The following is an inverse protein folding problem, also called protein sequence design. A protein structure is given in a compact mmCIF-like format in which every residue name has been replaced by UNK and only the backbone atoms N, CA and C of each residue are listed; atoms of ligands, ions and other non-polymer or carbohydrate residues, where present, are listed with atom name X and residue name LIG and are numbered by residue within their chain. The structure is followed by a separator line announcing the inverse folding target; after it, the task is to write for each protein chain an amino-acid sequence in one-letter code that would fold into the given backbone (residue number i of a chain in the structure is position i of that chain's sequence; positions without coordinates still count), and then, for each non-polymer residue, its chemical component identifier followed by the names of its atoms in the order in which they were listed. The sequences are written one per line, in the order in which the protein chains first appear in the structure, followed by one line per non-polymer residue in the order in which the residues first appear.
data_IF_147676462355
#
_entry.id   IF_147676462355
#
_cell.length_a   1.000
_cell.length_b   1.000
_cell.length_c   1.000
_cell.angle_alpha   90.00
_cell.angle_beta   90.00
_cell.angle_gamma   90.00
#
_symmetry.space_group_name_H-M   'P 1'
#
loop_
_entity.id
_entity.type
_entity.pdbx_description
1 polymer ?
#
# COMPACT_ATOMS: atom_id res chain seq x y z
N UNK A 1 17.21 -13.07 8.46
CA UNK A 1 16.63 -12.48 9.50
C UNK A 1 15.38 -11.16 9.28
N UNK A 2 14.45 -11.19 9.63
CA UNK A 2 13.07 -10.40 9.52
C UNK A 2 13.60 -8.87 9.66
N UNK A 3 14.80 -8.27 10.04
CA UNK A 3 14.98 -7.25 9.79
C UNK A 3 15.74 -6.90 9.21
N UNK A 4 16.14 -5.73 8.56
CA UNK A 4 17.58 -4.79 8.22
C UNK A 4 17.39 -3.43 8.11
N UNK A 5 18.45 -3.06 8.74
CA UNK A 5 18.98 -1.61 8.62
C UNK A 5 19.32 -1.10 7.51
N UNK A 6 18.85 -0.29 6.45
CA UNK A 6 18.57 0.31 5.31
C UNK A 6 17.94 1.95 5.38
N UNK A 7 18.56 3.13 4.44
CA UNK A 7 18.68 4.07 4.89
C UNK A 7 18.10 4.59 5.59
N UNK A 8 19.09 4.10 6.75
CA UNK A 8 19.44 5.04 8.32
C UNK A 8 18.11 4.58 8.98
N UNK A 9 17.26 3.81 8.84
CA UNK A 9 16.22 2.80 9.22
C UNK A 9 16.06 1.23 9.23
N UNK A 10 15.61 0.62 10.49
CA UNK A 10 15.08 -0.45 10.49
C UNK A 10 13.90 -0.86 10.12
N UNK A 11 14.09 -1.65 9.03
CA UNK A 11 12.87 -2.88 8.13
C UNK A 11 12.55 -3.72 9.22
N UNK A 12 11.41 -3.88 9.15
CA UNK A 12 10.66 -5.80 8.67
C UNK A 12 10.26 -5.49 7.49
N UNK A 13 11.30 -7.10 7.44
CA UNK A 13 10.40 -7.72 5.93
C UNK A 13 10.04 -8.67 6.18
N UNK A 14 9.85 -9.82 5.38
CA UNK A 14 9.40 -11.49 4.94
C UNK A 14 9.48 -11.34 3.93
N UNK A 15 9.91 -12.77 2.99
CA UNK A 15 10.10 -13.25 2.28
C UNK A 15 9.46 -14.68 1.81
N UNK A 16 8.69 -14.50 0.99
CA UNK A 16 7.64 -15.90 0.45
C UNK A 16 7.51 -16.62 -0.80
N UNK A 17 7.79 -18.06 -0.97
CA UNK A 17 7.91 -18.57 -2.24
C UNK A 17 9.42 -18.71 -2.73
N UNK A 18 9.35 -19.02 -4.06
CA UNK A 18 10.91 -19.30 -4.51
C UNK A 18 12.12 -18.33 -4.84
N UNK A 19 12.83 -18.04 -4.05
CA UNK A 19 13.67 -16.92 -4.87
C UNK A 19 13.69 -16.73 -6.55
N UNK A 20 13.73 -17.89 -6.87
CA UNK A 20 14.19 -17.94 -9.00
C UNK A 20 13.11 -17.28 -9.03
N UNK A 21 11.72 -17.07 -8.71
CA UNK A 21 10.87 -16.34 -9.63
C UNK A 21 10.61 -15.17 -9.34
N UNK A 22 9.55 -14.58 -10.31
CA UNK A 22 9.91 -12.94 -10.80
C UNK A 22 9.78 -12.35 -9.05
N UNK A 23 10.25 -11.28 -8.48
CA UNK A 23 9.68 -10.99 -7.63
C UNK A 23 8.58 -9.94 -7.52
N UNK A 24 7.97 -10.14 -6.51
CA UNK A 24 6.51 -9.38 -6.65
C UNK A 24 6.19 -8.74 -5.41
N UNK A 25 6.65 -7.36 -4.86
CA UNK A 25 6.49 -6.61 -3.86
C UNK A 25 5.32 -6.17 -3.21
N UNK A 26 4.90 -6.31 -2.31
CA UNK A 26 3.95 -5.33 -1.76
C UNK A 26 4.19 -4.39 -0.53
N UNK A 27 3.42 -3.23 -0.97
CA UNK A 27 3.18 -1.84 -0.23
C UNK A 27 2.06 -1.52 0.49
N UNK A 28 2.30 -1.56 2.16
CA UNK A 28 1.07 -1.85 2.34
C UNK A 28 0.25 -0.16 3.05
N UNK A 29 -1.08 -0.38 3.33
CA UNK A 29 -1.70 1.36 3.45
C UNK A 29 -1.52 1.65 4.66
N UNK A 30 -2.01 3.07 4.90
CA UNK A 30 -1.31 3.84 6.09
C UNK A 30 -2.21 3.69 7.55
N UNK A 31 -1.64 3.33 8.47
CA UNK A 31 -1.92 2.43 9.63
C UNK A 31 -2.06 0.75 9.81
N UNK A 32 -1.44 0.55 8.89
CA UNK A 32 -1.68 -1.06 8.47
C UNK A 32 -0.10 -1.67 8.36
N UNK A 33 0.24 -2.78 8.82
CA UNK A 33 1.26 -3.50 8.37
C UNK A 33 1.02 -4.94 7.05
N UNK A 34 2.18 -5.24 6.97
CA UNK A 34 2.22 -6.13 5.99
C UNK A 34 1.16 -7.30 5.90
N UNK A 35 0.78 -7.72 7.14
CA UNK A 35 -0.09 -9.17 7.10
C UNK A 35 -1.52 -8.78 6.49
N UNK A 36 -1.76 -7.42 6.68
CA UNK A 36 -3.20 -7.79 5.51
C UNK A 36 -3.10 -8.04 3.95
N UNK A 37 -2.05 -8.09 3.44
CA UNK A 37 -1.43 -8.83 2.21
C UNK A 37 -1.66 -10.64 2.19
N UNK A 38 -1.39 -11.27 3.48
CA UNK A 38 -1.29 -12.72 3.69
C UNK A 38 -2.23 -13.50 3.13
N UNK A 39 -3.73 -13.75 2.98
CA UNK A 39 -4.08 -14.27 2.22
C UNK A 39 -4.36 -13.90 0.70
N UNK A 40 -4.00 -12.60 -0.19
CA UNK A 40 -3.39 -12.75 -0.66
C UNK A 40 -2.01 -13.37 -1.65
N UNK A 41 -0.94 -13.41 -0.58
CA UNK A 41 0.29 -14.07 -0.98
C UNK A 41 0.25 -15.30 -0.83
N UNK A 42 -0.74 -16.19 -0.04
CA UNK A 42 -0.73 -17.90 -0.36
C UNK A 42 -1.36 -17.98 -1.19
N UNK A 43 -1.90 -17.09 -2.56
CA UNK A 43 -2.02 -17.80 -3.29
C UNK A 43 -1.76 -17.44 -4.49
N UNK A 44 -0.44 -16.56 -4.22
CA UNK A 44 0.69 -15.84 -5.04
C UNK A 44 2.12 -16.70 -4.87
N UNK A 45 2.86 -17.10 -3.68
CA UNK A 45 3.77 -17.42 -3.45
C UNK A 45 4.29 -18.91 -3.99
N UNK A 46 2.91 -19.20 -4.57
CA UNK A 46 4.15 -20.84 -6.06
C UNK A 46 4.48 -20.09 -7.20
N UNK A 47 4.01 -19.18 -7.68
CA UNK A 47 4.63 -17.98 -8.37
C UNK A 47 5.41 -17.20 -8.69
N UNK A 48 5.44 -16.39 -7.52
CA UNK A 48 6.70 -15.51 -7.80
C UNK A 48 7.30 -15.49 -6.17
N UNK A 49 8.72 -14.89 -6.26
CA UNK A 49 9.66 -14.73 -5.15
C UNK A 49 8.68 -13.38 -4.67
N UNK A 50 8.21 -13.66 -3.44
CA UNK A 50 7.26 -12.69 -2.68
C UNK A 50 8.16 -11.59 -1.63
N UNK A 51 7.46 -10.14 -1.70
CA UNK A 51 8.54 -9.60 -0.88
C UNK A 51 7.52 -8.61 0.04
N UNK A 52 7.50 -8.67 1.21
CA UNK A 52 6.84 -8.10 2.12
C UNK A 52 7.34 -6.88 2.92
N UNK A 53 6.89 -6.01 3.03
CA UNK A 53 7.74 -5.05 4.60
C UNK A 53 6.73 -4.17 5.26
N UNK A 54 7.18 -3.78 6.42
CA UNK A 54 6.47 -2.49 6.92
C UNK A 54 7.24 -1.44 6.61
N UNK A 55 6.45 -0.58 6.40
CA UNK A 55 6.98 0.35 6.07
C UNK A 55 7.80 1.30 7.15
N UNK A 56 8.57 2.22 7.16
CA UNK A 56 8.74 2.97 8.58
C UNK A 56 7.65 3.80 9.58
N UNK A 57 7.97 3.21 10.58
CA UNK A 57 6.33 3.71 11.61
C UNK A 57 5.12 3.05 11.45
N UNK A 58 5.50 1.89 11.01
CA UNK A 58 4.04 0.90 10.93
C UNK A 58 4.73 -0.43 11.28
N UNK A 59 3.47 -1.38 11.62
CA UNK A 59 4.34 -2.45 11.91
C UNK A 59 5.57 -2.79 13.21
N UNK A 60 6.09 -3.68 12.70
CA UNK A 60 7.56 -3.57 13.19
C UNK A 60 8.63 -3.06 13.19
N UNK A 61 8.23 -2.14 11.97
CA UNK A 61 9.66 -1.28 11.27
C UNK A 61 9.87 -0.28 12.10
N UNK A 62 11.09 0.63 12.63
CA UNK A 62 11.27 1.44 13.48
C UNK A 62 10.47 2.38 13.18
N UNK A 63 9.90 3.70 14.06
CA UNK A 63 9.48 4.51 14.42
C UNK A 63 10.38 5.89 14.30
N UNK A 64 11.03 6.87 13.65
CA UNK A 64 11.96 8.09 13.25
C UNK A 64 10.64 8.80 13.43
N UNK A 65 11.87 9.98 14.43
CA UNK A 65 11.10 11.50 14.40
C UNK A 65 10.42 11.79 12.88
N UNK A 66 8.85 12.45 12.88
CA UNK A 66 8.08 12.80 12.11
C UNK A 66 8.46 14.39 11.76
N UNK A 67 8.49 15.23 10.80
CA UNK A 67 7.53 14.82 9.62
C UNK A 67 7.96 13.86 8.66
N UNK A 68 7.35 12.49 7.93
CA UNK A 68 8.21 11.88 6.78
C UNK A 68 7.93 12.74 5.66
N UNK A 69 8.60 12.46 4.23
CA UNK A 69 8.05 12.86 2.96
C UNK A 69 8.23 11.36 1.97
N UNK A 70 7.17 11.91 1.48
CA UNK A 70 7.18 10.26 0.41
C UNK A 70 8.30 9.98 0.00
N UNK A 71 9.17 10.81 -0.62
CA UNK A 71 10.84 10.61 -0.44
C UNK A 71 11.30 9.45 0.04
N UNK A 72 10.98 9.68 1.37
CA UNK A 72 11.82 8.73 2.37
C UNK A 72 11.55 7.26 2.49
N UNK A 73 9.89 7.21 2.11
CA UNK A 73 9.50 5.73 1.85
C UNK A 73 10.25 5.21 0.85
N UNK A 74 10.03 6.04 -0.57
CA UNK A 74 10.25 5.33 -1.66
C UNK A 74 11.88 4.96 -1.37
N UNK A 75 12.61 5.90 -0.74
CA UNK A 75 14.58 5.61 -0.58
C UNK A 75 14.41 4.10 0.23
N UNK A 76 13.53 4.04 1.42
CA UNK A 76 13.54 2.71 1.94
C UNK A 76 13.04 1.77 1.21
N UNK A 77 11.92 1.69 0.40
CA UNK A 77 12.05 0.80 -0.27
C UNK A 77 13.23 0.08 -1.13
N UNK A 78 13.50 1.38 -2.03
CA UNK A 78 14.97 1.14 -2.92
C UNK A 78 15.78 0.36 -2.01
N UNK A 79 16.38 0.57 -0.63
CA UNK A 79 17.50 0.45 0.09
C UNK A 79 16.74 -1.15 0.65
N UNK A 80 15.84 -1.23 0.65
CA UNK A 80 15.11 -2.62 1.11
C UNK A 80 15.58 -3.87 -0.09
N UNK A 81 14.86 -3.43 -1.36
CA UNK A 81 15.41 -4.24 -2.41
C UNK A 81 16.59 -4.40 -2.58
N UNK A 82 17.33 -3.03 -2.60
CA UNK A 82 18.95 -3.33 -2.61
C UNK A 82 19.57 -4.35 -2.06
N UNK A 83 18.99 -4.26 -0.68
CA UNK A 83 20.16 -5.11 0.64
C UNK A 83 19.42 -6.85 -0.03
N UNK A 84 18.50 -6.84 -0.24
CA UNK A 84 17.85 -8.14 -0.52
C UNK A 84 18.41 -8.83 -2.16
N UNK A 85 19.30 -7.79 -3.06
CA UNK A 85 19.58 -8.14 -3.86
C UNK A 85 18.67 -8.33 -5.44
N UNK A 86 17.43 -7.75 -5.21
CA UNK A 86 16.23 -7.41 -6.25
C UNK A 86 16.75 -6.62 -7.02
N UNK A 87 17.12 -6.81 -8.35
CA UNK A 87 17.43 -5.82 -9.26
C UNK A 87 16.05 -5.22 -10.07
N UNK A 88 14.76 -5.70 -10.21
CA UNK A 88 13.39 -5.72 -11.05
C UNK A 88 12.02 -6.35 -10.03
N UNK A 89 11.41 -5.59 -10.12
CA UNK A 89 10.27 -6.55 -9.31
C UNK A 89 8.64 -5.75 -10.19
N UNK A 90 7.91 -6.61 -9.95
CA UNK A 90 6.63 -5.74 -9.75
C UNK A 90 5.85 -5.44 -8.39
N UNK A 91 5.60 -4.38 -8.37
CA UNK A 91 4.89 -3.77 -7.28
C UNK A 91 3.73 -3.54 -7.06
N UNK A 92 3.07 -4.17 -6.02
CA UNK A 92 1.32 -3.90 -6.08
C UNK A 92 1.50 -2.80 -4.67
N UNK A 93 0.78 -1.97 -4.66
CA UNK A 93 0.41 -1.25 -3.29
C UNK A 93 -1.11 -0.59 -3.05
N UNK A 94 -1.17 -0.40 -2.01
CA UNK A 94 -2.33 -0.25 -1.52
C UNK A 94 -2.48 1.42 -0.93
N UNK A 95 -3.37 2.56 -1.23
CA UNK A 95 -3.72 3.60 -0.77
C UNK A 95 -2.16 4.29 -0.81
N UNK A 96 -1.40 4.74 0.47
CA UNK A 96 -0.11 5.13 0.64
C UNK A 96 0.69 4.31 -0.07
N UNK A 97 0.59 3.01 0.10
CA UNK A 97 1.71 1.71 -0.58
C UNK A 97 1.67 2.02 -2.08
N UNK A 98 0.93 2.50 -2.55
CA UNK A 98 -0.28 2.68 -4.61
C UNK A 98 0.95 4.21 -4.45
N UNK A 99 1.10 5.24 -4.12
CA UNK A 99 1.88 6.56 -3.80
C UNK A 99 3.30 6.12 -4.03
N UNK A 100 3.98 5.40 -2.81
CA UNK A 100 4.93 4.64 -2.83
C UNK A 100 5.50 4.01 -4.03
N UNK A 101 4.75 2.72 -4.70
CA UNK A 101 4.82 2.24 -5.57
C UNK A 101 4.97 2.78 -7.03
N UNK A 102 3.90 4.51 -7.28
CA UNK A 102 4.59 5.10 -8.37
C UNK A 102 5.67 5.97 -8.13
N UNK A 103 5.91 6.53 -7.09
CA UNK A 103 7.24 7.27 -6.64
C UNK A 103 8.21 6.51 -7.18
N UNK A 104 8.17 5.67 -6.14
CA UNK A 104 9.49 4.11 -6.76
C UNK A 104 9.27 3.93 -8.47
N UNK A 105 8.48 4.12 -9.35
CA UNK A 105 8.54 3.40 -10.69
C UNK A 105 8.99 4.90 -11.41
N UNK A 106 8.62 5.73 -10.96
CA UNK A 106 8.96 7.38 -11.45
C UNK A 106 10.37 7.62 -11.57
N UNK A 107 10.98 7.74 -10.18
CA UNK A 107 12.27 7.43 -9.93
C UNK A 107 13.21 6.18 -10.65
N UNK A 108 13.22 5.25 -10.36
CA UNK A 108 13.45 3.86 -10.83
C UNK A 108 12.90 3.03 -12.18
N UNK A 109 12.54 3.05 -12.99
CA UNK A 109 11.57 3.29 -13.41
C UNK A 109 11.80 1.46 -14.50
N UNK A 110 12.94 1.42 -14.44
CA UNK A 110 14.07 0.11 -15.17
C UNK A 110 14.17 -0.85 -14.33
N UNK A 111 13.61 -0.50 -13.47
CA UNK A 111 13.29 -1.51 -11.83
C UNK A 111 11.98 -2.08 -11.57
N UNK A 112 11.45 -1.16 -12.38
CA UNK A 112 9.75 -1.89 -12.14
C UNK A 112 9.29 -2.57 -13.28
N UNK A 113 8.82 -4.08 -13.56
CA UNK A 113 8.41 -4.58 -14.32
C UNK A 113 6.48 -4.32 -14.76
N UNK A 114 5.69 -3.92 -13.75
CA UNK A 114 4.22 -3.53 -13.50
C UNK A 114 3.99 -3.11 -12.54
N UNK A 115 2.78 -2.28 -12.19
CA UNK A 115 2.43 -2.09 -11.24
C UNK A 115 0.88 -1.71 -11.17
N UNK A 116 0.52 -2.69 -9.63
CA UNK A 116 -0.59 -2.83 -9.26
C UNK A 116 -1.18 -1.33 -8.27
N UNK A 117 -1.97 -0.94 -8.46
CA UNK A 117 -2.14 0.14 -7.75
C UNK A 117 -3.69 0.00 -7.11
N UNK A 118 -3.61 -0.38 -5.69
CA UNK A 118 -5.10 -0.83 -5.32
C UNK A 118 -5.86 0.30 -4.41
N UNK A 119 -6.86 1.00 -4.72
CA UNK A 119 -7.48 2.22 -3.76
C UNK A 119 -6.64 3.23 -3.66
N UNK A 120 -6.06 3.66 -4.72
CA UNK A 120 -4.56 4.75 -4.25
C UNK A 120 -5.30 5.91 -5.59
N UNK A 121 -4.38 7.17 -5.37
CA UNK A 121 -4.44 8.56 -6.29
C UNK A 121 -3.02 8.46 -6.54
N UNK A 122 -2.53 9.91 -7.36
CA UNK A 122 -0.88 10.18 -7.11
C UNK A 122 -1.73 11.40 -5.90
N UNK A 123 -2.50 12.04 -5.89
CA UNK A 123 -2.77 12.78 -4.93
C UNK A 123 -3.95 12.83 -3.51
N UNK A 124 -3.85 12.23 -2.61
CA UNK A 124 -4.66 11.55 -2.18
C UNK A 124 -5.11 13.09 -0.74
N UNK A 125 -6.61 13.18 -0.87
CA UNK A 125 -7.25 14.13 0.18
C UNK A 125 -6.35 15.46 -0.25
N UNK A 126 -6.57 16.43 1.18
CA UNK A 126 -6.72 17.77 0.98
C UNK A 126 -5.57 18.16 2.16
N UNK A 127 -4.99 19.47 2.22
CA UNK A 127 -4.02 19.60 3.19
C UNK A 127 -4.74 19.91 4.54
N UNK A 128 -5.73 20.29 4.33
CA UNK A 128 -6.42 20.59 5.59
C UNK A 128 -7.10 19.31 6.37
N UNK A 129 -7.22 18.29 5.65
CA UNK A 129 -7.97 16.77 6.11
C UNK A 129 -6.59 16.51 6.73
N UNK A 130 -5.60 16.81 6.09
CA UNK A 130 -4.30 15.80 6.86
C UNK A 130 -3.99 16.04 7.71
N UNK A 131 -3.84 17.87 8.01
CA UNK A 131 -3.55 18.42 9.03
C UNK A 131 -4.18 18.07 10.34
N UNK A 132 -5.85 18.22 10.08
CA UNK A 132 -6.54 18.51 11.08
C UNK A 132 -6.17 16.52 11.51
N UNK A 133 -6.00 15.94 10.99
CA UNK A 133 -6.01 14.08 11.22
C UNK A 133 -4.74 14.11 11.95
N UNK A 134 -3.60 14.68 11.62
CA UNK A 134 -2.07 15.23 12.19
C UNK A 134 -2.43 15.32 13.36
N UNK A 135 -3.45 17.16 13.98
CA UNK A 135 -3.11 17.02 15.01
C UNK A 135 -4.12 16.22 16.01
N UNK A 136 -5.35 15.60 15.56
CA UNK A 136 -6.43 14.58 16.45
C UNK A 136 -5.20 13.43 16.71
N UNK A 137 -4.47 12.65 15.77
CA UNK A 137 -3.63 11.82 16.28
C UNK A 137 -2.77 12.12 17.61
N UNK A 138 -2.11 12.94 17.36
CA UNK A 138 -0.63 13.62 17.98
C UNK A 138 -1.44 13.81 19.46
N UNK A 139 -2.50 14.24 19.26
CA UNK A 139 -3.24 15.02 20.47
C UNK A 139 -3.85 13.84 21.47
N UNK A 140 -4.95 13.10 20.42
CA UNK A 140 -5.50 12.35 21.24
C UNK A 140 -5.19 10.66 20.86
N UNK A 141 -4.21 10.73 20.29
CA UNK A 141 -3.71 8.85 19.58
C UNK A 141 -4.58 8.24 18.58
N UNK A 142 -4.23 7.03 18.12
CA UNK A 142 -5.19 6.68 16.74
C UNK A 142 -6.18 6.06 17.36
N UNK A 143 -6.11 5.26 18.30
CA UNK A 143 -7.59 5.00 19.16
C UNK A 143 -8.56 6.47 18.64
N UNK A 144 -8.59 7.41 19.22
CA UNK A 144 -9.86 8.57 18.77
C UNK A 144 -10.14 8.88 17.27
N UNK A 145 -9.53 7.93 16.62
CA UNK A 145 -9.80 8.11 14.77
C UNK A 145 -10.47 7.26 14.18
N UNK A 146 -10.03 5.69 15.33
CA UNK A 146 -10.20 4.78 14.66
C UNK A 146 -11.49 3.98 14.26
N UNK A 147 -12.52 4.30 14.90
CA UNK A 147 -13.88 4.22 14.05
C UNK A 147 -14.29 4.72 12.89
N UNK A 148 -13.59 6.40 12.24
CA UNK A 148 -13.94 6.77 11.79
C UNK A 148 -13.36 6.49 10.64
N UNK A 149 -12.05 5.73 10.85
CA UNK A 149 -11.24 5.12 9.86
C UNK A 149 -11.50 3.93 9.48
N UNK A 150 -11.80 2.91 10.04
CA UNK A 150 -12.46 1.64 9.55
C UNK A 150 -13.67 2.08 9.08
N UNK A 151 -14.54 2.75 9.50
CA UNK A 151 -15.60 2.75 8.28
C UNK A 151 -15.33 3.58 6.92
N UNK A 152 -14.28 3.84 7.03
CA UNK A 152 -13.80 3.75 5.57
C UNK A 152 -13.02 3.00 4.80
N UNK A 153 -12.56 1.95 5.61
CA UNK A 153 -11.90 1.15 5.33
C UNK A 153 -12.62 -0.21 5.10
N UNK A 154 -13.71 -0.63 5.80
CA UNK A 154 -14.72 -1.78 5.78
C UNK A 154 -16.21 -1.53 5.18
N UNK A 155 -16.53 -2.56 4.50
CA UNK A 155 -17.81 -2.42 4.22
C UNK A 155 -19.02 -2.45 5.67
N UNK A 156 -20.06 -2.31 6.11
CA UNK A 156 -21.11 -2.36 6.53
C UNK A 156 -20.62 -3.90 7.64
N UNK A 157 -20.92 -4.79 6.31
CA UNK A 157 -21.33 -6.24 6.73
C UNK A 157 -19.90 -6.89 7.11
N UNK A 158 -18.69 -6.20 7.30
CA UNK A 158 -17.76 -6.59 7.81
C UNK A 158 -17.18 -5.74 8.96
N UNK A 159 -17.42 -4.51 9.47
CA UNK A 159 -17.91 -3.73 10.34
C UNK A 159 -18.68 -4.76 11.39
N UNK A 160 -18.57 -5.81 12.15
CA UNK A 160 -19.37 -6.53 12.91
C UNK A 160 -18.27 -6.17 13.94
N UNK A 161 -18.47 -6.62 15.46
CA UNK A 161 -17.94 -6.95 16.37
C UNK A 161 -17.63 -7.92 16.97
N UNK A 162 -18.82 -8.81 15.99
CA UNK A 162 -18.75 -10.46 16.41
C UNK A 162 -17.77 -11.22 15.61
N UNK A 163 -17.27 -10.44 13.92
CA UNK A 163 -15.89 -10.51 12.87
C UNK A 163 -14.47 -10.50 13.85
N UNK A 164 -13.77 -11.48 14.50
CA UNK A 164 -12.96 -11.60 14.64
C UNK A 164 -11.55 -10.89 13.91
N UNK A 165 -11.66 -10.62 12.59
CA UNK A 165 -10.95 -10.26 11.16
C UNK A 165 -11.17 -8.37 11.81
N UNK A 166 -12.50 -8.18 11.54
CA UNK A 166 -12.31 -6.50 11.94
C UNK A 166 -11.74 -6.29 13.52
N UNK A 167 -12.33 -7.01 14.86
CA UNK A 167 -11.53 -6.55 15.73
C UNK A 167 -9.71 -6.95 15.79
N UNK A 168 -9.03 -7.69 14.92
CA UNK A 168 -7.92 -7.73 14.73
C UNK A 168 -7.04 -6.90 13.68
N UNK A 169 -7.73 -5.93 12.50
CA UNK A 169 -7.52 -4.77 12.27
C UNK A 169 -7.60 -3.77 12.65
N UNK A 170 -8.68 -3.63 13.65
CA UNK A 170 -8.72 -2.39 14.65
C UNK A 170 -7.51 -2.34 15.69
N UNK A 171 -7.53 -3.40 16.04
CA UNK A 171 -6.47 -3.43 16.90
C UNK A 171 -4.83 -3.21 15.98
N UNK A 172 -5.17 -3.48 14.96
CA UNK A 172 -3.79 -3.55 13.58
C UNK A 172 -3.23 -1.79 14.13
N UNK A 173 -4.58 -1.13 13.23
CA UNK A 173 -4.64 0.14 13.70
C UNK A 173 -4.25 0.85 14.93
N UNK A 174 -4.80 0.74 15.32
CA UNK A 174 -4.76 1.51 17.22
C UNK A 174 -3.50 1.03 17.80
N UNK A 175 -2.51 0.21 17.20
CA UNK A 175 -1.44 -0.65 17.52
C UNK A 175 0.12 0.38 17.10
N UNK A 176 -0.48 1.05 15.83
CA UNK A 176 0.48 1.79 15.04
C UNK A 176 1.11 3.11 16.03
N UNK A 177 2.25 3.11 15.88
CA UNK A 177 3.34 4.18 16.69
C UNK A 177 2.47 5.82 16.08
N UNK A 178 2.42 6.27 17.06
CA UNK A 178 1.72 7.94 16.94
C UNK A 178 3.00 8.34 15.87
N UNK A 179 3.77 8.82 16.05
CA UNK A 179 5.05 9.37 14.99
C UNK A 179 4.79 9.03 13.55
N UNK A 180 4.69 7.81 14.04
CA UNK A 180 4.74 6.63 12.75
C UNK A 180 3.73 6.82 11.44
N UNK A 181 2.29 7.29 12.34
CA UNK A 181 1.34 7.26 11.51
C UNK A 181 1.03 8.45 10.93
N UNK A 182 1.45 10.32 12.02
CA UNK A 182 1.66 11.62 12.08
C UNK A 182 2.46 11.85 10.94
N UNK A 183 4.30 11.38 10.77
CA UNK A 183 5.08 10.98 9.96
C UNK A 183 4.64 10.74 8.36
N UNK A 184 3.53 9.58 8.45
CA UNK A 184 2.92 8.91 6.86
C UNK A 184 1.91 9.95 6.62
N UNK A 185 0.76 10.30 7.25
CA UNK A 185 0.00 11.58 6.68
C UNK A 185 0.89 12.81 6.44
N UNK A 186 1.51 13.72 6.58
CA UNK A 186 2.68 14.31 6.45
C UNK A 186 3.40 13.89 4.96
N UNK A 187 3.88 13.00 4.72
CA UNK A 187 3.78 12.82 3.49
C UNK A 187 3.13 12.09 2.53
N UNK A 188 1.72 11.59 2.62
CA UNK A 188 0.58 12.02 2.17
C UNK A 188 0.41 13.78 1.88
N UNK A 189 -0.01 14.40 2.50
CA UNK A 189 0.00 15.61 2.44
C UNK A 189 0.54 16.38 1.62
N UNK A 190 2.03 16.07 1.71
CA UNK A 190 2.84 16.86 0.88
C UNK A 190 2.99 16.35 -0.58
N UNK A 191 2.25 15.29 -1.09
CA UNK A 191 2.85 14.43 -1.84
C UNK A 191 1.75 14.79 -3.06
N UNK A 192 2.03 15.27 -4.60
CA UNK A 192 1.28 15.14 -6.04
C UNK A 192 2.44 14.31 -6.79
N UNK A 193 1.77 13.10 -7.15
CA UNK A 193 2.35 12.43 -8.25
C UNK A 193 1.84 12.90 -9.63
N UNK A 194 0.62 13.53 -9.44
CA UNK A 194 0.15 13.65 -10.84
C UNK A 194 1.05 13.63 -12.79
N UNK A 195 1.59 14.56 -12.14
CA UNK A 195 2.85 14.69 -13.42
C UNK A 195 3.63 13.53 -13.12
N UNK A 196 4.06 12.94 -12.56
CA UNK A 196 4.82 11.14 -12.55
C UNK A 196 4.28 10.24 -13.31
N UNK A 197 2.76 10.24 -12.04
CA UNK A 197 1.73 9.05 -12.88
C UNK A 197 1.44 9.23 -14.33
N UNK A 198 1.07 10.54 -14.79
CA UNK A 198 1.20 10.67 -15.84
C UNK A 198 1.98 10.14 -17.07
N UNK A 199 3.33 10.65 -16.43
CA UNK A 199 4.35 9.76 -17.58
C UNK A 199 4.77 8.44 -17.28
N UNK A 200 4.07 7.35 -17.01
CA UNK A 200 4.65 6.06 -16.69
C UNK A 200 4.16 5.27 -17.83
N UNK A 201 4.96 4.37 -18.32
CA UNK A 201 4.80 3.85 -19.44
C UNK A 201 4.85 2.27 -19.31
N UNK A 202 5.14 2.18 -18.09
CA UNK A 202 5.35 0.52 -17.83
C UNK A 202 3.50 -0.19 -18.08
N UNK A 203 3.49 -1.73 -17.78
CA UNK A 203 1.93 -2.40 -17.49
C UNK A 203 1.28 -1.78 -16.11
N UNK A 204 0.24 -1.10 -15.86
CA UNK A 204 -0.03 -0.75 -14.90
C UNK A 204 -1.71 -1.14 -14.55
N UNK A 205 -1.98 -2.19 -13.70
CA UNK A 205 -3.34 -2.48 -13.29
C UNK A 205 -3.95 -1.22 -11.99
N UNK A 206 -5.09 -0.35 -12.12
CA UNK A 206 -5.37 0.28 -10.65
C UNK A 206 -7.16 -0.70 -10.30
N UNK A 207 -6.73 -1.20 -9.25
CA UNK A 207 -8.29 -1.80 -8.35
C UNK A 207 -9.23 -0.69 -7.62
N UNK A 208 -10.20 -0.98 -7.77
CA UNK A 208 -10.91 -0.10 -6.59
C UNK A 208 -11.98 -1.02 -6.31
N UNK A 209 -12.03 -0.39 -4.72
CA UNK A 209 -13.35 -1.16 -3.98
C UNK A 209 -14.33 -0.16 -4.18
N UNK A 210 -15.65 -0.82 -4.40
CA UNK A 210 -17.07 0.28 -4.61
C UNK A 210 -17.17 1.03 -3.57
N UNK A 211 -17.01 0.11 -2.46
CA UNK A 211 -17.65 1.24 -1.34
C UNK A 211 -16.31 1.67 -0.42
N UNK A 212 -15.47 2.13 -1.21
CA UNK A 212 -14.28 2.71 -1.05
C UNK A 212 -14.28 3.96 -0.72
N UNK A 213 -14.44 4.39 1.29
CA UNK A 213 -14.40 5.69 1.46
C UNK A 213 -13.34 6.74 1.88
N UNK A 214 -12.46 6.39 1.65
CA UNK A 214 -11.04 7.02 1.71
C UNK A 214 -10.20 7.63 -0.12
N UNK A 215 -10.51 6.28 -0.78
CA UNK A 215 -10.02 6.55 -2.15
C UNK A 215 -11.38 6.11 -3.08
N UNK A 216 -12.18 6.94 -3.38
CA UNK A 216 -13.41 6.46 -3.93
C UNK A 216 -13.23 5.89 -5.44
N UNK A 217 -13.79 4.81 -5.89
CA UNK A 217 -13.76 4.50 -7.51
C UNK A 217 -13.61 5.66 -8.28
N UNK A 218 -14.04 6.45 -8.46
CA UNK A 218 -13.65 7.44 -9.50
C UNK A 218 -12.65 8.06 -9.49
N UNK A 219 -12.37 8.42 -8.41
CA UNK A 219 -10.64 8.88 -7.75
C UNK A 219 -9.77 7.90 -8.46
N UNK A 220 -9.77 6.28 -8.43
CA UNK A 220 -8.73 5.17 -9.10
C UNK A 220 -9.20 5.12 -10.71
N UNK A 221 -10.50 5.64 -10.70
CA UNK A 221 -10.60 5.50 -12.35
C UNK A 221 -10.01 7.04 -13.34
N UNK A 222 -9.61 7.61 -12.34
CA UNK A 222 -8.83 9.23 -12.96
C UNK A 222 -7.92 8.92 -12.93
N UNK A 223 -7.22 8.23 -12.07
CA UNK A 223 -5.90 7.96 -12.44
C UNK A 223 -5.75 7.03 -13.16
N UNK A 224 -6.60 5.86 -13.30
CA UNK A 224 -5.98 4.81 -14.75
C UNK A 224 -6.50 5.62 -16.00
N UNK A 225 -7.41 6.96 -16.01
CA UNK A 225 -7.48 7.24 -17.19
C UNK A 225 -6.11 8.48 -17.93
N UNK A 226 -5.60 8.37 -16.66
CA UNK A 226 -3.90 9.20 -16.65
C UNK A 226 -3.22 8.78 -17.15
N UNK A 227 -3.06 7.22 -17.05
CA UNK A 227 -1.77 6.58 -17.30
C UNK A 227 -2.03 5.55 -19.12
N UNK A 228 -1.29 5.56 -19.58
CA UNK A 228 -1.20 5.23 -21.11
C UNK A 228 -1.49 3.77 -21.10
N UNK A 229 -2.20 3.11 -21.75
CA UNK A 229 -2.98 1.77 -21.42
C UNK A 229 -2.96 1.16 -20.35
N UNK A 230 -3.73 2.10 -18.70
CA UNK A 230 -3.54 1.53 -17.31
C UNK A 230 -4.91 0.79 -17.90
N UNK A 231 -5.14 -0.66 -17.23
CA UNK A 231 -6.10 -1.29 -16.97
C UNK A 231 -7.31 -0.83 -15.95
N UNK A 232 -8.40 -0.52 -15.55
CA UNK A 232 -9.34 -0.22 -14.32
C UNK A 232 -10.01 -1.26 -14.19
N UNK A 233 -9.94 -1.90 -13.25
CA UNK A 233 -11.10 -3.08 -12.09
C UNK A 233 -12.25 -2.29 -11.12
N UNK A 234 -13.16 -2.48 -10.72
CA UNK A 234 -13.73 -2.52 -9.91
C UNK A 234 -13.80 -3.86 -9.00
N UNK A 235 -13.87 -3.92 -7.65
CA UNK A 235 -14.18 -5.11 -6.74
C UNK A 235 -15.48 -4.95 -5.71
N UNK A 236 -16.27 -5.47 -6.56
CA UNK A 236 -17.47 -5.46 -5.87
C UNK A 236 -18.02 -5.54 -4.05
N UNK A 237 -18.41 -4.89 -3.74
CA UNK A 237 -18.87 -5.53 -2.28
C UNK A 237 -17.25 -5.65 -1.30
N UNK A 238 -16.35 -4.41 -1.75
CA UNK A 238 -15.33 -3.84 -0.89
C UNK A 238 -15.13 -2.43 -0.43
N UNK A 239 -14.24 -2.36 0.49
CA UNK A 239 -14.13 -0.80 1.07
C UNK A 239 -12.80 -0.82 0.59
N UNK A 240 -11.78 0.03 1.59
CA UNK A 240 -10.65 0.50 0.96
C UNK A 240 -9.55 -0.57 1.13
N UNK A 241 -10.06 -1.58 1.73
CA UNK A 241 -8.72 -2.56 1.42
C UNK A 241 -9.13 -3.92 1.21
N UNK A 242 -9.14 -4.06 0.08
CA UNK A 242 -9.94 -5.28 -0.68
C UNK A 242 -8.94 -6.21 -0.58
N UNK A 243 -7.77 -6.28 -0.31
CA UNK A 243 -6.72 -7.63 -0.27
C UNK A 243 -7.54 -8.35 1.35
N UNK A 244 -8.08 -7.88 2.18
CA UNK A 244 -8.84 -8.12 3.54
C UNK A 244 -10.29 -8.52 3.09
N UNK A 245 -10.93 -7.64 2.74
CA UNK A 245 -12.49 -8.36 2.42
C UNK A 245 -12.62 -9.61 1.35
N UNK A 246 -11.94 -9.18 0.36
CA UNK A 246 -11.94 -9.80 -0.99
C UNK A 246 -10.64 -10.46 -1.57
N UNK A 247 -9.87 -11.60 -0.55
CA UNK A 247 -8.54 -11.84 -1.03
C UNK A 247 -8.24 -12.34 -1.95
N UNK A 248 -9.58 -13.19 -2.58
CA UNK A 248 -9.00 -14.15 -3.85
C UNK A 248 -9.73 -13.38 -4.72
N UNK A 249 -10.18 -12.18 -5.04
CA UNK A 249 -10.70 -11.31 -6.24
C UNK A 249 -9.58 -10.79 -6.29
N UNK A 250 -8.74 -10.39 -5.37
CA UNK A 250 -7.11 -9.31 -5.94
C UNK A 250 -6.16 -10.44 -6.39
N UNK A 251 -6.09 -11.40 -5.52
CA UNK A 251 -4.96 -12.32 -5.86
C UNK A 251 -5.03 -12.93 -7.51
N UNK A 252 -6.56 -12.86 -7.73
CA UNK A 252 -6.73 -13.64 -9.08
C UNK A 252 -6.52 -12.27 -9.97
N UNK A 253 -6.88 -11.08 -10.23
CA UNK A 253 -6.47 -9.86 -10.67
C UNK A 253 -5.30 -9.36 -10.77
N UNK A 254 -4.59 -9.50 -9.61
CA UNK A 254 -3.07 -9.53 -9.87
C UNK A 254 -2.43 -10.34 -10.73
N UNK A 255 -2.91 -11.50 -10.69
CA UNK A 255 -1.88 -13.07 -11.25
C UNK A 255 -2.74 -13.20 -12.88
N UNK A 256 -3.77 -12.79 -12.92
CA UNK A 256 -4.00 -12.43 -14.57
C UNK A 256 -3.16 -11.29 -14.87
N UNK A 257 -3.35 -10.56 -14.53
CA UNK A 257 -2.39 -9.16 -15.22
C UNK A 257 -1.27 -9.21 -15.14
N UNK A 258 -0.41 -10.00 -14.16
CA UNK A 258 0.97 -10.30 -14.26
C UNK A 258 1.28 -11.21 -15.61
N UNK A 259 0.56 -11.80 -15.95
CA UNK A 259 0.67 -13.33 -16.84
C UNK A 259 0.44 -12.68 -17.99
N UNK A 260 -0.50 -11.50 -18.29
CA UNK A 260 -0.79 -10.83 -18.95
C UNK A 260 0.09 -9.73 -19.73
N UNK A 261 0.80 -9.09 -18.79
CA UNK A 261 1.85 -8.41 -18.94
C UNK A 261 3.26 -8.96 -19.24
N UNK A 262 3.07 -10.18 -19.23
CA UNK A 262 4.59 -11.12 -19.48
C UNK A 262 5.53 -11.50 -18.16
N UNK A 263 4.79 -11.42 -16.96
CA UNK A 263 5.58 -11.21 -16.08
C UNK A 263 5.06 -12.16 -15.10
N UNK A 264 5.57 -13.50 -14.48
CA UNK A 264 4.59 -14.38 -14.03
C UNK A 264 4.46 -15.56 -14.95
#
# INVERSE_FOLDING_TARGET
MPFARVNGVVLHHETRGRPDRPALVFSNSLGTDFRIWNAVVDRLQDRFHIILYDKRGHGLSEATPPPYALADHVSDLTALLDHLGIARAAVVGLSVGGMIAQGFAALHPHRVAALVLSNTAPKIGTEAMWNERIAAVTERGIAAIADAVLERWFTRAFRSPDNPDYVGYRAMLTRTPVEGYAGTCAAVRDADLTESTRALKLPVLCIGGDHDGSTPPDLVRSMAKMIHKAEFRIIENTGHVPCIERPDAVADLIGIFLKDAQYG
#
